data_IF_069175168784
#
_entry.id   IF_069175168784
#
_cell.length_a   1.000
_cell.length_b   1.000
_cell.length_c   1.000
_cell.angle_alpha   90.00
_cell.angle_beta   90.00
_cell.angle_gamma   90.00
#
_symmetry.space_group_name_H-M   'P 1'
#
loop_
_entity.id
_entity.type
_entity.pdbx_description
1 polymer ?
#
# COMPACT_ATOMS: atom_id res chain seq x y z
N UNK A 1 -9.96 16.98 72.34
CA UNK A 1 -11.12 17.66 71.12
C UNK A 1 -10.19 16.72 70.15
N UNK A 2 -10.55 15.52 69.09
CA UNK A 2 -10.36 14.46 67.96
C UNK A 2 -10.76 15.50 66.70
N UNK A 3 -10.34 14.91 65.92
CA UNK A 3 -10.53 14.55 64.42
C UNK A 3 -9.93 15.90 63.34
N UNK A 4 -9.00 15.73 62.55
CA UNK A 4 -9.51 15.02 61.46
C UNK A 4 -7.99 14.09 60.36
N UNK A 5 -8.65 12.65 60.15
CA UNK A 5 -7.46 11.66 59.27
C UNK A 5 -7.90 12.80 57.50
N UNK A 6 -6.75 13.17 57.34
CA UNK A 6 -7.04 13.32 55.72
C UNK A 6 -7.33 12.40 54.73
N UNK A 7 -8.68 12.48 54.17
CA UNK A 7 -9.06 11.13 53.24
C UNK A 7 -8.18 11.76 51.89
N UNK A 8 -7.53 11.31 51.30
CA UNK A 8 -7.56 10.86 50.42
C UNK A 8 -8.08 10.33 49.48
N UNK A 9 -8.56 10.74 48.40
CA UNK A 9 -9.84 10.60 47.72
C UNK A 9 -9.56 9.20 46.53
N UNK A 10 -10.09 8.23 46.76
CA UNK A 10 -9.60 7.38 45.67
C UNK A 10 -9.74 8.09 44.25
N UNK A 11 -8.77 7.57 43.46
CA UNK A 11 -8.38 8.13 42.25
C UNK A 11 -9.43 6.43 41.26
N UNK A 12 -10.17 7.74 40.26
CA UNK A 12 -10.92 6.89 39.67
C UNK A 12 -10.73 5.40 38.63
N UNK A 13 -11.53 4.81 39.29
CA UNK A 13 -10.95 2.88 38.67
C UNK A 13 -10.64 3.50 36.98
N UNK A 14 -9.58 3.14 36.74
CA UNK A 14 -9.41 3.44 35.16
C UNK A 14 -10.17 2.74 34.31
N UNK A 15 -10.67 3.52 33.51
CA UNK A 15 -11.95 3.29 32.84
C UNK A 15 -10.86 2.29 31.82
N UNK A 16 -10.30 1.38 31.57
CA UNK A 16 -9.82 0.38 30.69
C UNK A 16 -10.79 0.10 29.59
N UNK A 17 -11.26 0.67 28.96
CA UNK A 17 -12.06 0.60 27.41
C UNK A 17 -11.47 -0.77 26.83
N UNK A 18 -12.47 -1.73 26.81
CA UNK A 18 -12.40 -3.20 26.90
C UNK A 18 -11.27 -2.80 25.41
N UNK A 19 -9.90 -3.26 25.13
CA UNK A 19 -9.62 -3.31 24.05
C UNK A 19 -9.82 -4.71 23.40
N UNK A 20 -11.15 -4.40 22.26
CA UNK A 20 -12.21 -5.45 21.74
C UNK A 20 -10.93 -6.65 21.04
N UNK A 21 -10.83 -7.67 21.14
CA UNK A 21 -10.42 -8.84 20.85
C UNK A 21 -9.66 -8.44 19.47
N UNK A 22 -10.34 -7.33 18.42
CA UNK A 22 -10.27 -7.30 17.09
C UNK A 22 -9.18 -8.03 16.54
N UNK A 23 -8.78 -8.82 15.81
CA UNK A 23 -7.86 -9.24 15.11
C UNK A 23 -7.11 -7.56 14.18
N UNK A 24 -5.69 -7.64 14.67
CA UNK A 24 -4.77 -6.51 14.03
C UNK A 24 -5.51 -6.51 12.30
N UNK A 25 -5.20 -5.29 11.89
CA UNK A 25 -5.58 -5.30 10.44
C UNK A 25 -4.93 -6.00 9.55
N UNK A 26 -3.03 -6.36 9.81
CA UNK A 26 -2.34 -6.96 9.48
C UNK A 26 -2.79 -8.55 9.23
N UNK A 27 -2.89 -8.99 10.18
CA UNK A 27 -4.22 -10.63 10.53
C UNK A 27 -4.97 -10.44 9.91
N UNK A 28 -6.00 -9.61 10.30
CA UNK A 28 -7.43 -9.45 8.86
C UNK A 28 -6.97 -9.65 7.10
N UNK A 29 -5.86 -9.07 6.99
CA UNK A 29 -5.34 -8.98 5.58
C UNK A 29 -4.61 -10.47 4.87
N UNK A 30 -3.86 -10.92 5.83
CA UNK A 30 -3.01 -12.54 5.80
C UNK A 30 -4.11 -13.07 5.61
N UNK A 31 -5.70 -13.25 6.18
CA UNK A 31 -6.72 -14.15 5.48
C UNK A 31 -7.39 -13.56 4.74
N UNK A 32 -7.14 -12.85 4.40
CA UNK A 32 -8.49 -11.70 3.15
C UNK A 32 -8.32 -12.97 1.64
N UNK A 33 -9.42 -13.39 1.54
CA UNK A 33 -9.16 -14.07 -0.25
C UNK A 33 -10.37 -13.74 -0.85
N UNK A 34 -10.85 -12.35 -0.71
CA UNK A 34 -12.39 -11.80 -1.39
C UNK A 34 -12.13 -10.10 -1.60
N UNK A 35 -12.51 -9.68 -2.57
CA UNK A 35 -12.86 -8.94 -3.02
C UNK A 35 -13.63 -7.96 -1.60
N UNK A 36 -14.53 -8.47 -1.18
CA UNK A 36 -15.92 -7.87 -0.11
C UNK A 36 -14.81 -7.70 1.12
N UNK A 37 -14.16 -9.02 1.32
CA UNK A 37 -13.53 -8.89 2.89
C UNK A 37 -12.30 -7.66 2.87
N UNK A 38 -12.08 -7.57 1.79
CA UNK A 38 -11.01 -6.47 1.06
C UNK A 38 -11.18 -5.05 1.86
N UNK A 39 -12.28 -4.81 0.95
CA UNK A 39 -13.36 -3.52 1.35
C UNK A 39 -14.04 -3.22 2.51
N UNK A 40 -14.26 -4.35 3.47
CA UNK A 40 -14.38 -4.54 4.70
C UNK A 40 -13.14 -3.70 5.28
N UNK A 41 -11.90 -4.02 5.33
CA UNK A 41 -10.58 -3.90 5.92
C UNK A 41 -10.55 -2.74 5.40
N UNK A 42 -10.45 -2.54 4.02
CA UNK A 42 -10.27 -1.01 3.63
C UNK A 42 -10.71 0.14 4.55
N UNK A 43 -12.34 -0.25 4.87
CA UNK A 43 -13.46 0.67 5.18
C UNK A 43 -12.71 0.81 6.73
N UNK A 44 -12.07 -0.34 7.35
CA UNK A 44 -11.58 0.08 8.61
C UNK A 44 -10.30 0.49 8.57
N UNK A 45 -9.21 0.49 7.75
CA UNK A 45 -8.19 0.91 7.74
C UNK A 45 -8.62 3.01 7.56
N UNK A 46 -9.63 3.30 6.72
CA UNK A 46 -10.06 4.72 6.51
C UNK A 46 -10.88 4.92 7.73
N UNK A 47 -11.40 4.44 8.28
CA UNK A 47 -12.27 4.40 9.63
C UNK A 47 -11.25 4.74 11.06
N UNK A 48 -10.17 4.48 11.04
CA UNK A 48 -8.90 4.37 12.06
C UNK A 48 -8.24 5.73 11.25
N UNK A 49 -8.27 5.81 10.67
CA UNK A 49 -7.21 7.12 9.77
C UNK A 49 -5.73 6.69 9.25
N UNK A 50 -5.79 5.37 9.32
CA UNK A 50 -4.52 4.44 9.09
C UNK A 50 -3.80 4.75 7.15
N UNK A 51 -5.04 5.27 6.85
CA UNK A 51 -4.28 5.53 5.25
C UNK A 51 -3.39 5.98 4.76
N UNK A 52 -2.40 6.73 6.09
CA UNK A 52 -1.16 7.19 5.78
C UNK A 52 0.02 6.26 5.77
N UNK A 53 -0.54 4.99 6.89
CA UNK A 53 0.74 4.24 7.15
C UNK A 53 1.55 3.05 5.86
N UNK A 54 2.21 3.78 5.30
CA UNK A 54 2.79 3.13 4.12
C UNK A 54 2.98 1.64 4.17
N UNK A 55 3.18 1.19 5.37
CA UNK A 55 3.35 -0.17 5.80
C UNK A 55 2.10 -1.15 5.21
N UNK A 56 1.43 -0.53 6.28
CA UNK A 56 0.05 -1.09 6.21
C UNK A 56 -0.68 -1.20 4.40
N UNK A 57 -0.14 -0.07 4.10
CA UNK A 57 -1.15 0.41 2.75
C UNK A 57 -0.16 -0.25 2.02
N UNK A 58 1.16 -0.97 1.95
CA UNK A 58 2.00 -1.48 1.23
C UNK A 58 1.65 -3.04 1.09
N UNK A 59 0.94 -3.54 1.97
CA UNK A 59 0.46 -4.91 2.37
C UNK A 59 -0.87 -4.82 1.94
N UNK A 60 -1.73 -4.16 2.03
CA UNK A 60 -2.86 -3.56 1.41
C UNK A 60 -3.02 -3.96 0.09
N UNK A 61 -2.51 -3.00 -0.92
CA UNK A 61 -2.10 -2.63 -2.04
C UNK A 61 -1.59 -3.89 -3.04
N UNK A 62 -0.65 -4.19 -2.08
CA UNK A 62 -0.03 -5.82 -2.58
C UNK A 62 -1.10 -6.97 -2.99
N UNK A 63 -1.85 -7.07 -1.84
CA UNK A 63 -3.19 -7.95 -1.80
C UNK A 63 -4.24 -7.39 -2.92
N UNK A 64 -4.37 -6.08 -2.72
CA UNK A 64 -5.58 -5.45 -3.80
C UNK A 64 -5.55 -6.04 -5.09
N UNK A 65 -4.04 -5.87 -5.76
CA UNK A 65 -3.56 -6.05 -6.75
C UNK A 65 -3.96 -7.87 -7.60
N UNK A 66 -4.18 -8.44 -6.26
CA UNK A 66 -4.74 -9.86 -6.98
C UNK A 66 -6.21 -10.21 -6.54
N UNK A 67 -7.10 -9.22 -6.00
CA UNK A 67 -8.31 -9.32 -5.70
C UNK A 67 -9.38 -8.77 -5.89
N UNK A 68 -8.71 -7.29 -6.06
CA UNK A 68 -9.98 -5.66 -6.90
C UNK A 68 -9.14 -5.78 -8.12
N UNK A 69 -9.73 -4.51 -8.86
CA UNK A 69 -9.53 -3.94 -10.11
C UNK A 69 -8.04 -3.12 -9.82
N UNK A 70 -7.18 -2.61 -10.56
CA UNK A 70 -5.98 -2.26 -10.57
C UNK A 70 -6.69 -0.94 -10.73
N UNK A 71 -7.75 -0.42 -10.79
CA UNK A 71 -8.49 1.00 -10.83
C UNK A 71 -8.65 1.36 -9.15
N UNK A 72 -8.88 0.39 -8.88
CA UNK A 72 -9.28 0.30 -7.39
C UNK A 72 -7.87 0.59 -6.42
N UNK A 73 -6.99 -0.45 -6.50
CA UNK A 73 -5.53 -0.50 -5.99
C UNK A 73 -5.00 0.96 -6.49
N UNK A 74 -4.92 1.98 -7.93
CA UNK A 74 -4.55 3.03 -7.76
C UNK A 74 -5.16 4.23 -7.30
N UNK A 75 -6.54 4.13 -7.07
CA UNK A 75 -7.07 5.06 -6.06
C UNK A 75 -7.29 5.06 -4.15
N UNK A 76 -6.94 3.80 -4.01
CA UNK A 76 -6.26 3.66 -2.86
C UNK A 76 -4.73 4.34 -2.95
N UNK A 77 -3.73 4.21 -3.97
CA UNK A 77 -2.67 4.36 -3.93
C UNK A 77 -2.57 6.27 -3.97
N UNK A 78 -3.62 6.54 -4.41
CA UNK A 78 -3.87 8.28 -4.75
C UNK A 78 -4.29 9.00 -3.77
N UNK A 79 -4.98 8.08 -2.65
CA UNK A 79 -5.15 8.96 -0.95
C UNK A 79 -3.67 9.04 -0.32
N UNK A 80 -2.70 8.12 -0.67
CA UNK A 80 -1.69 8.50 -0.08
C UNK A 80 -0.63 9.31 0.06
N UNK A 81 -0.55 10.96 0.78
CA UNK A 81 -0.10 11.66 0.49
C UNK A 81 1.76 11.87 0.35
N UNK A 82 2.55 10.72 0.27
CA UNK A 82 3.49 10.80 0.06
C UNK A 82 4.22 9.09 -0.08
N UNK A 83 3.52 8.81 -1.52
CA UNK A 83 3.71 7.37 -1.82
C UNK A 83 4.86 6.63 -2.25
N UNK A 84 5.90 6.23 -0.86
CA UNK A 84 7.18 5.99 -1.27
C UNK A 84 7.59 4.47 -2.49
N UNK A 85 8.47 4.86 -2.96
CA UNK A 85 9.38 3.65 -4.00
C UNK A 85 8.66 2.16 -3.89
N UNK A 86 8.64 1.76 -3.01
CA UNK A 86 7.97 0.30 -2.57
C UNK A 86 6.56 0.55 -3.13
N UNK A 87 5.51 1.20 -2.67
CA UNK A 87 4.18 1.24 -3.11
C UNK A 87 3.72 0.93 -4.42
N UNK A 88 4.61 1.80 -5.17
CA UNK A 88 4.98 1.81 -6.59
C UNK A 88 5.19 1.08 -7.52
N UNK A 89 6.19 0.57 -6.75
CA UNK A 89 6.69 -1.18 -7.29
C UNK A 89 5.38 -2.20 -7.28
N UNK A 90 5.11 -2.11 -6.01
CA UNK A 90 3.47 -3.37 -5.87
C UNK A 90 2.79 -2.73 -7.39
N UNK A 91 1.80 -1.51 -7.11
CA UNK A 91 1.29 -1.35 -8.47
C UNK A 91 2.20 -1.70 -9.72
N UNK A 92 2.73 -1.31 -10.00
CA UNK A 92 3.76 -1.31 -11.30
C UNK A 92 3.75 -2.96 -11.58
N UNK A 93 4.18 -3.30 -10.49
CA UNK A 93 4.36 -5.24 -10.93
C UNK A 93 2.63 -5.72 -11.59
N UNK A 94 1.64 -5.39 -10.31
CA UNK A 94 0.32 -5.53 -10.64
C UNK A 94 -0.40 -5.19 -12.04
N UNK A 95 -0.24 -4.43 -12.89
CA UNK A 95 0.00 -3.40 -13.73
C UNK A 95 0.53 -4.59 -14.84
N UNK A 96 2.17 -4.84 -14.47
CA UNK A 96 2.77 -6.62 -15.52
C UNK A 96 1.76 -7.12 -15.59
N UNK A 97 1.57 -7.56 -14.27
CA UNK A 97 0.87 -9.26 -14.53
C UNK A 97 -0.73 -8.91 -15.34
N UNK A 98 -1.34 -8.21 -15.34
CA UNK A 98 -3.20 -7.91 -15.40
C UNK A 98 -3.07 -6.81 -16.67
N UNK A 99 -2.48 -5.91 -16.75
CA UNK A 99 -2.84 -4.89 -17.95
C UNK A 99 -1.93 -4.61 -19.07
N UNK A 100 -0.41 -5.61 -19.12
CA UNK A 100 0.64 -5.84 -19.94
C UNK A 100 1.15 -4.15 -20.08
N UNK A 101 2.31 -4.44 -21.57
CA UNK A 101 3.46 -3.22 -21.66
C UNK A 101 3.04 -1.80 -21.69
N UNK A 102 1.74 -1.67 -21.71
CA UNK A 102 1.10 -0.17 -22.08
C UNK A 102 0.67 0.71 -20.69
N UNK A 103 -0.16 -0.55 -20.14
CA UNK A 103 -0.48 0.09 -18.69
C UNK A 103 0.72 0.23 -18.04
N UNK A 104 1.64 -0.73 -17.77
CA UNK A 104 2.86 -0.95 -16.82
C UNK A 104 3.80 0.58 -17.01
N UNK A 105 3.69 0.69 -18.49
CA UNK A 105 4.80 1.95 -18.58
C UNK A 105 4.14 3.35 -17.84
N UNK A 106 2.76 3.20 -18.86
CA UNK A 106 1.48 4.36 -18.11
C UNK A 106 1.66 4.87 -16.83
N UNK A 107 1.97 3.50 -15.52
CA UNK A 107 1.73 3.58 -14.49
C UNK A 107 3.42 4.26 -13.98
N UNK A 108 5.05 3.85 -14.63
CA UNK A 108 6.18 4.14 -14.55
C UNK A 108 6.22 5.76 -14.73
N UNK A 109 5.48 6.17 -15.85
CA UNK A 109 5.71 7.38 -16.24
C UNK A 109 4.67 8.45 -15.21
N UNK A 110 3.51 8.02 -14.51
CA UNK A 110 2.74 8.67 -13.40
C UNK A 110 3.81 8.51 -12.18
N UNK A 111 4.42 7.29 -11.82
CA UNK A 111 5.46 7.83 -11.17
C UNK A 111 6.73 8.81 -10.92
N UNK A 112 7.56 8.54 -12.26
CA UNK A 112 8.47 9.74 -12.33
C UNK A 112 7.78 11.03 -12.57
N UNK A 113 6.82 11.21 -12.56
CA UNK A 113 6.05 12.91 -12.94
C UNK A 113 5.62 12.63 -11.42
N UNK A 114 5.23 12.12 -10.45
CA UNK A 114 5.21 12.40 -9.25
C UNK A 114 6.45 12.27 -8.81
N UNK A 115 7.61 12.51 -9.11
CA UNK A 115 8.68 12.49 -8.22
C UNK A 115 9.31 11.09 -7.69
N UNK A 116 8.74 10.06 -7.86
CA UNK A 116 8.64 8.76 -7.17
C UNK A 116 10.05 8.28 -7.50
N UNK A 117 10.85 7.96 -6.73
CA UNK A 117 12.50 7.70 -7.01
C UNK A 117 12.06 6.07 -7.04
N UNK A 118 13.18 6.40 -8.41
CA UNK A 118 13.08 4.94 -9.21
C UNK A 118 14.13 3.86 -8.28
N UNK A 119 13.53 2.08 -8.64
CA UNK A 119 14.93 1.45 -7.77
C UNK A 119 14.96 0.21 -8.21
N UNK A 120 15.95 -0.70 -8.44
CA UNK A 120 15.88 -1.70 -8.90
C UNK A 120 15.21 -2.94 -8.63
N UNK A 121 13.80 -2.35 -8.21
CA UNK A 121 12.65 -3.41 -8.19
C UNK A 121 11.90 -2.76 -9.20
N UNK A 122 11.73 -1.75 -9.62
CA UNK A 122 10.95 -1.17 -10.94
C UNK A 122 11.11 -1.54 -12.51
N UNK A 123 12.31 -1.85 -12.22
CA UNK A 123 12.81 -2.21 -13.95
C UNK A 123 12.69 -3.93 -14.44
N UNK A 124 12.60 -4.34 -13.08
CA UNK A 124 12.22 -5.96 -13.78
C UNK A 124 11.03 -6.21 -14.54
N UNK A 125 9.98 -5.44 -13.63
CA UNK A 125 8.27 -5.11 -13.84
C UNK A 125 8.68 -4.65 -15.72
N UNK A 126 8.70 -3.91 -15.39
CA UNK A 126 9.31 -3.18 -17.33
C UNK A 126 9.72 -3.87 -18.11
N UNK A 127 11.06 -4.43 -18.04
CA UNK A 127 11.43 -5.93 -18.98
C UNK A 127 11.04 -6.69 -19.13
N UNK A 128 9.95 -7.47 -18.07
CA UNK A 128 8.84 -8.38 -18.09
C UNK A 128 7.91 -8.27 -19.27
N UNK A 129 7.43 -7.05 -19.11
CA UNK A 129 6.29 -6.77 -19.69
C UNK A 129 6.90 -6.03 -21.34
N UNK A 130 7.79 -5.85 -21.57
CA UNK A 130 8.37 -5.72 -22.86
C UNK A 130 8.75 -6.77 -23.48
N UNK A 131 9.47 -8.08 -22.51
CA UNK A 131 9.37 -9.23 -23.07
C UNK A 131 8.20 -9.81 -23.51
N UNK A 132 7.14 -10.15 -22.82
CA UNK A 132 5.72 -10.65 -22.88
C UNK A 132 5.14 -10.10 -24.14
N UNK A 133 5.63 -9.22 -24.74
CA UNK A 133 4.72 -8.71 -25.85
C UNK A 133 5.66 -8.38 -27.20
N UNK A 134 6.89 -8.38 -26.91
CA UNK A 134 7.83 -8.79 -27.97
C UNK A 134 8.34 -7.21 -28.25
N UNK A 135 8.45 -6.35 -27.30
CA UNK A 135 8.58 -4.78 -27.18
C UNK A 135 10.01 -4.50 -27.19
N UNK A 136 10.68 -4.81 -28.35
CA UNK A 136 12.30 -4.87 -28.27
C UNK A 136 12.87 -3.32 -28.34
N UNK A 137 11.85 -2.49 -29.04
CA UNK A 137 12.61 -0.70 -29.31
C UNK A 137 12.88 -0.35 -27.69
N UNK A 138 10.83 -0.67 -27.24
CA UNK A 138 10.83 -0.06 -25.73
C UNK A 138 11.89 -0.88 -24.57
N UNK A 139 11.92 -1.68 -24.84
CA UNK A 139 13.09 -2.35 -24.23
C UNK A 139 14.30 -1.83 -23.68
N UNK A 140 15.25 -1.62 -25.01
CA UNK A 140 16.34 -1.09 -25.67
C UNK A 140 16.50 0.68 -24.72
N UNK A 141 15.19 1.64 -25.19
CA UNK A 141 14.89 2.93 -24.36
C UNK A 141 14.92 2.48 -22.45
N UNK A 142 14.42 1.51 -22.03
CA UNK A 142 14.37 1.55 -20.69
C UNK A 142 15.30 0.82 -20.27
N UNK A 143 16.14 0.31 -20.88
CA UNK A 143 17.67 -0.25 -20.33
C UNK A 143 18.54 0.57 -20.58
N UNK A 144 18.60 1.91 -21.56
CA UNK A 144 19.42 3.05 -21.15
C UNK A 144 18.66 3.74 -20.20
N UNK A 145 17.58 3.89 -19.85
CA UNK A 145 17.20 4.54 -18.66
C UNK A 145 17.94 3.92 -17.28
N UNK A 146 17.97 2.65 -17.11
CA UNK A 146 18.42 1.69 -16.05
C UNK A 146 20.08 2.18 -15.94
N UNK A 147 20.92 1.76 -17.06
CA UNK A 147 22.13 2.33 -17.28
C UNK A 147 22.90 3.85 -16.86
N UNK A 148 21.61 4.80 -17.19
CA UNK A 148 22.23 6.01 -16.61
C UNK A 148 21.81 6.05 -15.06
N UNK A 149 21.01 5.42 -14.28
CA UNK A 149 20.58 5.57 -12.30
C UNK A 149 21.26 4.85 -12.10
N UNK A 150 22.36 3.92 -12.57
CA UNK A 150 23.40 3.30 -11.76
C UNK A 150 24.56 3.89 -11.79
#
# INVERSE_FOLDING_TARGET
MPTIPLYSSPAPPNSRRPTSLLPSIATLLKGCKTQFRLEQIHAHIVRKGLEQDCFLISQFICLSNALASLSYSTAVLDRVLSPNTFLWNCLIKGYCERSGFLGTVSLFVRMKREEGLLDRFTYPSLFKACASEGRVWEGRAIHGLAVRCL
#
